data_IF_037161331527
#
_entry.id   IF_037161331527
#
_cell.length_a   1.000
_cell.length_b   1.000
_cell.length_c   1.000
_cell.angle_alpha   90.00
_cell.angle_beta   90.00
_cell.angle_gamma   90.00
#
_symmetry.space_group_name_H-M   'P 1'
#
loop_
_entity.id
_entity.type
_entity.pdbx_description
1 polymer ?
#
# COMPACT_ATOMS: atom_id res chain seq x y z
N UNK A 1 63.66 -32.61 -37.54
CA UNK A 1 62.64 -32.33 -38.40
C UNK A 1 61.65 -31.55 -38.08
N UNK A 2 61.71 -30.33 -38.17
CA UNK A 2 60.71 -29.34 -37.20
C UNK A 2 59.88 -28.48 -38.31
N UNK A 3 58.43 -29.22 -37.88
CA UNK A 3 57.33 -28.38 -38.72
C UNK A 3 56.33 -27.18 -38.65
N UNK A 4 57.22 -26.03 -38.83
CA UNK A 4 56.32 -24.61 -38.90
C UNK A 4 55.02 -24.30 -39.23
N UNK A 5 54.04 -24.41 -38.23
CA UNK A 5 52.74 -24.26 -38.32
C UNK A 5 52.63 -22.50 -38.28
N UNK A 6 52.08 -22.13 -39.39
CA UNK A 6 51.42 -20.53 -39.13
C UNK A 6 50.58 -20.41 -38.77
N UNK A 7 49.92 -19.52 -38.12
CA UNK A 7 48.61 -19.29 -37.27
C UNK A 7 48.38 -17.68 -38.54
N UNK A 8 47.70 -17.65 -39.17
CA UNK A 8 46.92 -16.47 -39.43
C UNK A 8 45.84 -16.12 -38.62
N UNK A 9 45.93 -14.50 -38.35
CA UNK A 9 44.92 -14.01 -37.44
C UNK A 9 44.12 -13.79 -38.13
N UNK A 10 42.77 -13.99 -38.17
CA UNK A 10 42.04 -13.02 -39.17
C UNK A 10 41.49 -11.68 -38.11
N UNK A 11 41.58 -10.99 -38.44
CA UNK A 11 40.93 -9.30 -37.68
C UNK A 11 39.23 -9.21 -38.06
N UNK A 12 38.31 -9.41 -37.02
CA UNK A 12 37.48 -9.33 -37.33
C UNK A 12 37.15 -7.58 -36.68
N UNK A 13 36.56 -7.29 -37.45
CA UNK A 13 36.10 -5.80 -37.23
C UNK A 13 34.98 -5.61 -36.39
N UNK A 14 34.81 -5.14 -35.26
CA UNK A 14 33.52 -5.60 -34.45
C UNK A 14 33.37 -3.93 -34.68
N UNK A 15 32.17 -4.10 -35.19
CA UNK A 15 30.90 -2.88 -35.45
C UNK A 15 30.30 -2.82 -33.94
N UNK A 16 30.60 -2.11 -32.61
CA UNK A 16 29.92 -1.86 -31.94
C UNK A 16 29.05 -0.41 -31.96
N UNK A 17 27.89 -1.29 -32.03
CA UNK A 17 26.43 -0.54 -31.90
C UNK A 17 26.55 -0.08 -30.41
N UNK A 18 27.02 0.85 -30.08
CA UNK A 18 27.18 1.52 -28.58
C UNK A 18 25.66 2.03 -28.70
N UNK A 19 24.73 1.48 -28.56
CA UNK A 19 23.35 2.53 -28.13
C UNK A 19 23.16 2.46 -26.36
N UNK A 20 24.99 3.95 -26.65
CA UNK A 20 24.20 4.35 -25.05
C UNK A 20 22.80 5.37 -25.17
N UNK A 21 22.05 4.89 -24.29
CA UNK A 21 20.92 5.29 -23.62
C UNK A 21 21.29 6.92 -23.23
N UNK A 22 21.62 7.94 -24.21
CA UNK A 22 21.92 8.66 -23.81
C UNK A 22 21.07 9.48 -22.22
N UNK A 23 21.58 9.55 -21.02
CA UNK A 23 21.21 10.46 -20.24
C UNK A 23 20.77 11.36 -20.36
N UNK A 24 19.32 11.75 -20.32
CA UNK A 24 19.08 13.29 -20.24
C UNK A 24 19.02 14.04 -19.22
N UNK A 25 19.71 15.41 -20.63
CA UNK A 25 20.46 16.32 -19.24
C UNK A 25 19.38 16.99 -18.23
N UNK A 26 20.05 17.70 -17.41
CA UNK A 26 18.97 17.89 -16.27
C UNK A 26 18.31 19.20 -16.64
N UNK A 27 16.90 20.12 -16.57
CA UNK A 27 16.27 21.13 -16.92
C UNK A 27 17.19 22.01 -16.08
N UNK A 28 17.23 23.46 -16.74
CA UNK A 28 18.07 24.03 -16.29
C UNK A 28 17.32 25.20 -15.19
N UNK A 29 16.48 24.44 -14.52
CA UNK A 29 16.06 24.97 -12.97
C UNK A 29 16.73 24.10 -12.33
N UNK A 30 17.08 22.95 -12.33
CA UNK A 30 17.46 21.81 -11.24
C UNK A 30 18.82 21.77 -11.60
N UNK A 31 19.43 21.65 -9.68
CA UNK A 31 20.85 21.14 -10.12
C UNK A 31 20.74 19.87 -10.22
N UNK A 32 21.89 19.18 -11.15
CA UNK A 32 22.32 17.97 -11.28
C UNK A 32 21.99 17.01 -9.89
N UNK A 33 22.30 17.14 -8.47
CA UNK A 33 21.65 16.54 -7.52
C UNK A 33 20.41 16.35 -7.48
N UNK A 34 19.76 17.46 -7.52
CA UNK A 34 17.81 17.56 -7.77
C UNK A 34 17.73 16.64 -8.67
N UNK A 35 18.12 17.14 -9.95
CA UNK A 35 17.61 16.14 -10.85
C UNK A 35 17.88 14.70 -10.72
N UNK A 36 19.47 14.35 -10.37
CA UNK A 36 18.90 12.82 -9.86
C UNK A 36 18.48 12.53 -8.71
N UNK A 37 17.84 12.89 -7.55
CA UNK A 37 16.41 12.56 -6.87
C UNK A 37 15.53 12.74 -7.84
N UNK A 38 15.24 13.32 -8.37
CA UNK A 38 14.03 13.53 -9.35
C UNK A 38 13.59 12.17 -9.92
N UNK A 39 14.78 12.26 -10.85
CA UNK A 39 14.87 10.69 -11.70
C UNK A 39 14.18 9.26 -10.78
N UNK A 40 14.50 9.19 -9.39
CA UNK A 40 14.67 8.21 -8.28
C UNK A 40 12.69 7.84 -8.22
N UNK A 41 12.32 9.18 -8.93
CA UNK A 41 10.59 9.31 -8.55
C UNK A 41 9.76 8.51 -9.25
N UNK A 42 10.31 7.84 -10.55
CA UNK A 42 9.89 7.05 -11.46
C UNK A 42 10.61 6.54 -12.65
N UNK A 43 9.64 5.88 -13.61
CA UNK A 43 8.62 5.51 -13.77
C UNK A 43 7.98 4.41 -13.02
N UNK A 44 6.95 4.09 -12.78
CA UNK A 44 6.65 2.75 -11.94
C UNK A 44 6.72 2.09 -12.62
N UNK A 45 7.14 0.49 -12.60
CA UNK A 45 7.19 -0.32 -13.09
C UNK A 45 6.28 -1.65 -12.69
N UNK A 46 6.20 -2.75 -13.03
CA UNK A 46 5.17 -3.73 -12.72
C UNK A 46 5.14 -4.08 -10.72
N UNK A 47 4.18 -4.43 -10.64
CA UNK A 47 3.81 -4.60 -9.16
C UNK A 47 5.05 -6.12 -8.80
N UNK A 48 5.84 -5.41 -7.69
CA UNK A 48 6.68 -6.18 -6.94
C UNK A 48 6.18 -7.95 -6.75
N UNK A 49 7.46 -8.85 -6.84
CA UNK A 49 7.09 -10.32 -6.59
C UNK A 49 6.03 -10.81 -4.92
N UNK A 50 4.86 -11.22 -5.21
CA UNK A 50 4.62 -11.77 -3.54
C UNK A 50 4.65 -13.18 -3.48
N UNK A 51 6.30 -13.47 -2.56
CA UNK A 51 6.16 -14.67 -2.49
C UNK A 51 5.50 -15.53 -1.60
N UNK A 52 5.22 -15.14 -0.95
CA UNK A 52 3.69 -15.27 0.12
C UNK A 52 2.86 -16.10 -0.09
N UNK A 53 2.08 -14.94 -1.59
CA UNK A 53 1.11 -15.97 -2.19
C UNK A 53 0.98 -16.30 -4.01
N UNK A 54 1.33 -17.61 -4.17
CA UNK A 54 1.14 -18.33 -5.13
C UNK A 54 0.69 -18.09 -6.14
N UNK A 55 -0.81 -17.19 -5.77
CA UNK A 55 -2.14 -16.88 -6.69
C UNK A 55 -2.11 -15.50 -6.83
N UNK A 56 -0.74 -14.82 -6.32
CA UNK A 56 -0.78 -12.96 -6.48
C UNK A 56 -0.88 -12.72 -7.66
N UNK A 57 -0.42 -13.42 -8.67
CA UNK A 57 -0.58 -12.94 -10.59
C UNK A 57 -1.74 -14.09 -11.17
N UNK A 58 -2.70 -14.69 -10.35
CA UNK A 58 -3.58 -15.52 -10.73
C UNK A 58 -5.14 -14.82 -11.11
N UNK A 59 -5.35 -14.57 -12.58
CA UNK A 59 -5.97 -14.25 -13.11
C UNK A 59 -7.55 -14.59 -12.59
N UNK A 60 -7.99 -16.03 -12.21
CA UNK A 60 -9.19 -16.57 -11.50
C UNK A 60 -9.30 -15.82 -10.00
N UNK A 61 -7.93 -16.36 -9.66
CA UNK A 61 -7.68 -15.63 -8.23
C UNK A 61 -8.58 -14.28 -8.12
N UNK A 62 -7.60 -13.19 -9.04
CA UNK A 62 -7.67 -11.96 -9.15
C UNK A 62 -9.74 -11.84 -9.24
N UNK A 63 -9.97 -12.48 -9.91
CA UNK A 63 -11.72 -12.08 -10.41
C UNK A 63 -12.63 -12.81 -9.23
N UNK A 64 -12.15 -13.81 -8.69
CA UNK A 64 -12.66 -14.31 -7.34
C UNK A 64 -12.23 -13.58 -6.10
N UNK A 65 -11.21 -12.51 -5.86
CA UNK A 65 -11.15 -11.72 -4.83
C UNK A 65 -11.94 -10.32 -5.63
N UNK A 66 -11.98 -10.16 -6.59
CA UNK A 66 -12.64 -8.73 -6.87
C UNK A 66 -13.97 -8.80 -6.43
N UNK A 67 -14.91 -10.42 -6.54
CA UNK A 67 -16.12 -10.37 -6.15
C UNK A 67 -16.29 -10.32 -4.69
N UNK A 68 -15.38 -11.09 -3.76
CA UNK A 68 -15.69 -10.84 -2.35
C UNK A 68 -15.22 -9.14 -1.22
N UNK A 69 -14.51 -8.58 -2.91
CA UNK A 69 -14.07 -7.12 -2.52
C UNK A 69 -15.00 -6.25 -2.81
N UNK A 70 -16.42 -6.71 -3.12
CA UNK A 70 -17.95 -6.02 -3.38
C UNK A 70 -18.65 -6.01 -2.31
N UNK A 71 -18.46 -7.63 -2.12
CA UNK A 71 -19.67 -8.19 -1.23
C UNK A 71 -19.63 -7.92 -0.24
N UNK A 72 -20.71 -6.96 0.38
CA UNK A 72 -21.27 -6.80 1.51
C UNK A 72 -21.53 -7.68 2.29
N UNK A 73 -21.83 -8.66 1.95
CA UNK A 73 -21.97 -10.43 2.75
C UNK A 73 -21.05 -10.44 3.60
N UNK A 74 -19.75 -10.03 3.92
CA UNK A 74 -18.51 -10.08 4.28
C UNK A 74 -18.85 -8.96 5.59
N UNK A 75 -19.91 -8.98 6.06
CA UNK A 75 -20.31 -7.46 7.38
C UNK A 75 -20.71 -7.85 7.92
N UNK A 76 -21.05 -8.23 9.25
CA UNK A 76 -21.88 -8.92 10.05
C UNK A 76 -23.84 -8.68 10.16
N UNK A 77 -23.57 -7.14 9.75
CA UNK A 77 -25.19 -6.71 9.24
C UNK A 77 -25.20 -6.61 7.71
N UNK A 78 -24.61 -6.85 6.98
CA UNK A 78 -24.68 -6.89 5.59
C UNK A 78 -24.61 -5.57 5.04
N UNK A 79 -24.24 -4.45 5.69
CA UNK A 79 -24.40 -2.84 4.87
C UNK A 79 -23.14 -2.25 4.32
N UNK A 80 -21.77 -3.04 4.67
CA UNK A 80 -20.04 -2.79 4.43
C UNK A 80 -19.55 -3.61 3.70
N UNK A 81 -18.72 -3.35 2.64
CA UNK A 81 -17.83 -3.92 1.54
C UNK A 81 -16.73 -3.33 1.65
N UNK A 82 -15.58 -3.87 1.49
CA UNK A 82 -14.05 -3.42 0.66
C UNK A 82 -14.62 -1.83 0.00
N UNK A 83 -15.23 -1.68 -0.93
CA UNK A 83 -15.34 -1.13 -1.63
C UNK A 83 -16.15 0.27 -0.79
N UNK A 84 -16.74 0.03 0.26
CA UNK A 84 -17.51 1.06 1.18
C UNK A 84 -17.00 2.05 1.71
N UNK A 85 -15.44 1.41 2.15
CA UNK A 85 -14.69 2.66 2.93
C UNK A 85 -13.63 2.62 1.88
N UNK A 86 -13.08 2.50 0.52
CA UNK A 86 -12.47 1.99 -0.21
C UNK A 86 -13.23 2.35 -1.80
N UNK A 87 -13.13 3.63 -1.79
CA UNK A 87 -14.46 4.31 -2.73
C UNK A 87 -14.05 3.84 -4.11
N UNK A 88 -14.70 3.21 -5.18
CA UNK A 88 -13.80 3.53 -6.42
C UNK A 88 -13.56 4.94 -7.09
N UNK A 89 -14.57 5.49 -6.58
CA UNK A 89 -15.01 6.93 -6.91
C UNK A 89 -14.16 7.97 -6.19
N UNK A 90 -13.43 7.73 -5.57
CA UNK A 90 -12.46 8.66 -4.71
C UNK A 90 -11.19 8.44 -4.16
N UNK A 91 -10.16 7.41 -5.64
CA UNK A 91 -9.10 7.23 -5.14
C UNK A 91 -9.18 6.16 -4.58
N UNK A 92 -9.95 5.07 -4.35
CA UNK A 92 -10.27 3.67 -3.94
C UNK A 92 -9.82 3.93 -2.26
N UNK A 93 -10.18 5.10 -1.22
CA UNK A 93 -10.04 5.74 -0.48
C UNK A 93 -11.67 6.18 0.29
N UNK A 94 -11.72 6.47 1.70
CA UNK A 94 -13.30 7.03 2.27
C UNK A 94 -12.41 8.45 2.06
N UNK A 95 -14.17 9.08 1.95
CA UNK A 95 -14.27 10.74 1.41
C UNK A 95 -14.41 10.98 3.32
N UNK A 96 -14.51 10.03 4.37
CA UNK A 96 -14.55 10.96 5.67
C UNK A 96 -13.47 10.52 6.22
N UNK A 97 -13.23 11.45 7.19
CA UNK A 97 -11.86 10.93 8.04
C UNK A 97 -11.74 9.86 8.61
N UNK A 98 -12.61 9.20 9.11
CA UNK A 98 -13.01 7.84 9.90
C UNK A 98 -14.32 7.06 9.42
N UNK A 99 -13.88 5.78 8.50
CA UNK A 99 -14.79 5.20 8.20
C UNK A 99 -15.83 4.51 9.16
N UNK A 100 -16.93 4.05 8.16
CA UNK A 100 -18.14 3.60 8.90
C UNK A 100 -18.29 2.09 8.81
N UNK A 101 -18.05 1.35 9.81
CA UNK A 101 -18.43 -0.25 9.45
C UNK A 101 -19.87 -0.20 10.04
N UNK A 102 -19.62 -1.83 9.94
CA UNK A 102 -20.84 -2.73 10.10
C UNK A 102 -21.42 -2.36 11.57
N UNK A 103 -22.83 -2.09 11.68
CA UNK A 103 -23.81 -1.30 12.72
C UNK A 103 -23.36 0.30 12.63
N UNK A 104 -22.66 0.66 11.71
CA UNK A 104 -22.07 2.44 11.23
C UNK A 104 -21.32 2.49 13.19
N UNK A 105 -20.59 1.47 13.14
CA UNK A 105 -19.72 2.13 13.67
C UNK A 105 -18.13 2.58 13.59
N UNK A 106 -17.82 3.80 14.08
CA UNK A 106 -16.91 4.52 13.86
C UNK A 106 -15.16 3.68 13.43
N UNK A 107 -14.83 3.77 12.84
CA UNK A 107 -13.28 3.07 12.67
C UNK A 107 -12.45 4.20 13.29
N UNK A 108 -10.95 3.90 13.74
CA UNK A 108 -10.22 4.74 14.61
C UNK A 108 -8.82 5.09 13.70
N UNK A 109 -8.99 5.08 12.48
CA UNK A 109 -8.25 5.62 11.45
C UNK A 109 -9.23 6.30 9.95
N UNK A 110 -8.11 6.57 9.68
CA UNK A 110 -8.39 7.13 8.16
C UNK A 110 -8.39 6.11 7.10
N UNK A 111 -9.14 5.54 6.08
CA UNK A 111 -8.78 4.32 4.93
C UNK A 111 -8.08 4.58 4.39
N UNK A 112 -6.77 4.20 3.84
CA UNK A 112 -5.84 4.95 3.21
C UNK A 112 -6.07 4.46 1.92
N UNK A 113 -5.90 5.10 0.97
CA UNK A 113 -6.18 4.22 -0.77
C UNK A 113 -4.87 2.97 -1.06
N UNK A 114 -6.26 1.84 -2.05
CA UNK A 114 -5.44 0.67 -2.53
C UNK A 114 -4.61 1.08 -3.73
N UNK A 115 -4.92 2.17 -4.45
CA UNK A 115 -4.01 2.61 -5.43
C UNK A 115 -2.68 1.74 -5.39
N UNK A 116 -1.69 1.29 -5.71
CA UNK A 116 -0.22 0.89 -6.09
C UNK A 116 -0.67 0.67 -4.74
N UNK A 117 -1.46 -0.22 -4.13
CA UNK A 117 -1.27 -1.22 -2.80
C UNK A 117 -0.18 -1.90 -2.48
N UNK A 118 0.40 -3.03 -3.82
CA UNK A 118 1.28 -4.08 -4.13
C UNK A 118 3.04 -3.68 -3.75
N UNK A 119 2.77 -1.90 -3.68
CA UNK A 119 4.34 -1.42 -3.42
C UNK A 119 4.58 -1.48 -2.08
N UNK A 120 3.33 -1.75 -1.23
CA UNK A 120 3.67 -1.47 0.05
C UNK A 120 4.04 -2.50 0.92
N UNK A 121 5.32 -2.60 1.62
CA UNK A 121 5.94 -3.62 2.46
C UNK A 121 5.23 -3.61 3.50
N UNK A 122 4.78 -3.07 4.07
CA UNK A 122 3.57 -3.07 5.57
C UNK A 122 2.29 -2.32 4.94
N UNK A 123 1.52 -3.17 5.23
CA UNK A 123 0.20 -2.82 5.51
C UNK A 123 -0.48 -2.15 6.85
N UNK A 124 -1.54 -1.20 6.06
CA UNK A 124 -2.27 -0.38 7.51
C UNK A 124 -1.39 0.80 7.92
N UNK A 125 -1.58 1.49 8.59
CA UNK A 125 -1.31 3.06 8.63
C UNK A 125 0.40 2.46 10.10
N UNK A 126 -0.10 1.34 10.56
CA UNK A 126 1.13 1.12 11.52
C UNK A 126 1.72 -0.16 11.47
N UNK A 127 1.25 -0.72 9.77
CA UNK A 127 1.99 -1.51 9.76
C UNK A 127 1.65 -3.05 10.32
N UNK A 128 0.74 -3.24 10.86
CA UNK A 128 0.11 -4.49 11.69
C UNK A 128 0.03 -5.86 10.48
N UNK A 129 0.34 -5.67 9.44
CA UNK A 129 0.20 -7.10 8.31
C UNK A 129 1.83 -6.67 7.28
N UNK A 130 2.22 -7.79 7.11
CA UNK A 130 3.43 -7.92 6.61
C UNK A 130 3.28 -8.58 5.35
N UNK A 131 1.96 -8.37 4.95
CA UNK A 131 1.73 -9.27 3.62
C UNK A 131 0.32 -8.52 2.94
N UNK A 132 0.10 -8.33 1.78
CA UNK A 132 -1.76 -7.30 1.23
C UNK A 132 -2.28 -8.72 1.31
N UNK A 133 -2.06 -9.81 1.50
CA UNK A 133 -2.56 -11.22 2.04
C UNK A 133 -3.85 -11.68 3.06
N UNK A 134 -2.95 -10.95 4.04
CA UNK A 134 -3.02 -10.58 5.71
C UNK A 134 -3.74 -10.03 6.06
N UNK A 135 -3.49 -8.71 5.54
CA UNK A 135 -4.25 -7.73 5.71
C UNK A 135 -6.08 -7.48 5.59
N UNK A 136 -6.82 -8.04 4.87
CA UNK A 136 -8.06 -8.19 4.43
C UNK A 136 -8.90 -8.48 5.82
N UNK A 137 -7.64 -9.42 5.83
CA UNK A 137 -8.28 -10.48 7.35
C UNK A 137 -8.88 -9.94 8.37
N UNK A 138 -7.64 -9.32 8.73
CA UNK A 138 -7.89 -8.09 10.12
C UNK A 138 -8.87 -6.85 9.94
N UNK A 139 -9.49 -6.94 9.20
CA UNK A 139 -10.37 -5.49 8.60
C UNK A 139 -12.35 -6.54 8.51
N UNK A 140 -12.00 -7.66 8.04
CA UNK A 140 -12.77 -8.22 7.97
C UNK A 140 -13.60 -8.69 9.45
N UNK A 141 -12.83 -9.18 10.18
CA UNK A 141 -12.98 -9.20 11.50
C UNK A 141 -12.92 -8.20 13.02
N UNK A 142 -12.61 -7.21 12.60
CA UNK A 142 -12.76 -6.02 12.87
C UNK A 142 -14.00 -5.51 13.19
N UNK A 143 -14.23 -5.11 15.25
CA UNK A 143 -15.89 -4.99 15.11
C UNK A 143 -16.03 -3.44 14.66
N UNK A 144 -15.35 -2.77 14.53
CA UNK A 144 -15.06 -1.14 14.16
C UNK A 144 -15.42 -1.53 12.08
N UNK A 145 -15.22 -2.30 11.80
CA UNK A 145 -14.84 -2.41 10.18
C UNK A 145 -16.19 -3.12 9.77
N UNK A 146 -15.60 -5.10 9.53
CA UNK A 146 -16.62 -5.90 8.98
C UNK A 146 -17.14 -6.91 9.86
N UNK A 147 -16.92 -6.75 11.73
CA UNK A 147 -17.30 -7.44 12.61
C UNK A 147 -17.51 -9.07 12.14
N UNK A 148 -17.04 -9.76 11.03
CA UNK A 148 -17.38 -10.59 10.57
C UNK A 148 -16.23 -11.84 10.73
N UNK A 149 -16.60 -12.93 11.60
CA UNK A 149 -15.80 -13.96 12.25
C UNK A 149 -15.06 -14.73 11.33
N UNK A 150 -14.01 -15.57 11.46
CA UNK A 150 -13.44 -16.31 10.54
C UNK A 150 -14.49 -17.66 10.13
N UNK A 151 -15.05 -18.04 11.25
CA UNK A 151 -16.23 -19.50 10.62
C UNK A 151 -16.99 -18.67 9.77
N UNK A 152 -17.56 -17.45 10.18
CA UNK A 152 -18.56 -17.13 8.99
C UNK A 152 -18.14 -16.55 7.78
N UNK A 153 -17.18 -16.30 7.76
CA UNK A 153 -16.29 -16.30 6.51
C UNK A 153 -16.27 -17.62 5.31
N UNK A 154 -15.49 -18.84 6.42
CA UNK A 154 -15.46 -19.57 5.47
C UNK A 154 -16.62 -20.45 5.63
N UNK A 155 -17.82 -20.36 6.27
CA UNK A 155 -19.30 -20.62 5.84
C UNK A 155 -19.54 -20.16 4.47
N UNK A 156 -19.61 -18.53 4.34
CA UNK A 156 -19.79 -17.68 3.44
C UNK A 156 -19.27 -18.35 2.21
N UNK A 157 -18.14 -18.83 2.30
CA UNK A 157 -17.34 -19.44 1.10
C UNK A 157 -17.95 -20.46 0.54
N UNK A 158 -18.08 -21.94 1.38
CA UNK A 158 -18.90 -22.68 1.18
C UNK A 158 -19.84 -23.04 0.46
N UNK A 159 -21.05 -22.03 1.43
CA UNK A 159 -22.35 -21.78 -0.01
C UNK A 159 -22.69 -21.29 -0.46
N UNK A 160 -21.50 -20.08 -0.83
CA UNK A 160 -21.90 -19.29 -1.96
C UNK A 160 -21.14 -18.88 -3.32
N UNK A 161 -19.17 -19.69 -2.66
CA UNK A 161 -18.33 -19.31 -3.57
C UNK A 161 -17.34 -20.68 -3.87
N UNK A 162 -17.92 -21.81 -3.49
CA UNK A 162 -17.70 -23.10 -3.30
C UNK A 162 -16.90 -23.48 -4.67
N UNK A 163 -17.56 -23.31 -6.09
CA UNK A 163 -17.30 -23.30 -7.29
C UNK A 163 -16.25 -22.16 -6.96
N UNK A 164 -16.27 -20.97 -7.15
CA UNK A 164 -15.04 -20.37 -7.50
C UNK A 164 -13.63 -20.15 -6.67
N UNK A 165 -13.97 -21.01 -5.63
CA UNK A 165 -12.52 -21.64 -4.44
C UNK A 165 -11.99 -22.92 -4.91
N UNK A 166 -12.52 -23.79 -5.15
CA UNK A 166 -12.33 -24.71 -5.88
C UNK A 166 -11.78 -24.97 -7.12
N UNK A 167 -12.15 -24.21 -7.96
CA UNK A 167 -11.25 -23.87 -8.97
C UNK A 167 -9.99 -23.27 -9.00
N UNK A 168 -9.50 -22.05 -7.58
CA UNK A 168 -8.44 -21.37 -7.85
C UNK A 168 -7.42 -22.36 -6.73
N UNK A 169 -8.23 -22.68 -5.63
CA UNK A 169 -7.49 -23.57 -4.58
C UNK A 169 -7.53 -24.82 -4.45
N UNK A 170 -8.08 -25.61 -4.84
CA UNK A 170 -8.86 -27.14 -4.91
C UNK A 170 -9.74 -26.94 -3.83
N UNK A 171 -9.81 -28.07 -3.26
CA UNK A 171 -11.45 -28.67 -2.52
C UNK A 171 -11.15 -27.91 -1.45
N UNK A 172 -12.12 -27.69 -1.25
CA UNK A 172 -12.74 -27.28 0.48
C UNK A 172 -12.40 -27.76 1.30
N UNK A 173 -11.86 -27.70 2.35
CA UNK A 173 -11.84 -28.30 3.92
C UNK A 173 -13.24 -28.48 4.40
N UNK A 174 -13.52 -29.79 4.94
CA UNK A 174 -14.68 -30.25 5.72
C UNK A 174 -14.66 -28.90 6.81
N UNK A 175 -16.19 -28.54 6.89
CA UNK A 175 -16.44 -27.52 7.88
C UNK A 175 -17.82 -27.48 8.60
N UNK A 176 -18.46 -29.11 8.21
CA UNK A 176 -19.28 -29.54 9.01
C UNK A 176 -19.48 -30.12 10.74
N UNK A 177 -18.35 -29.95 11.51
CA UNK A 177 -18.56 -29.48 12.75
C UNK A 177 -18.13 -28.41 13.22
N UNK A 178 -17.60 -26.90 12.20
CA UNK A 178 -16.98 -25.76 12.63
C UNK A 178 -18.39 -24.68 13.22
N UNK A 179 -18.10 -24.50 14.24
CA UNK A 179 -19.45 -23.55 14.37
C UNK A 179 -20.00 -22.22 13.74
N UNK A 180 -21.37 -21.97 13.45
CA UNK A 180 -21.80 -20.82 12.28
C UNK A 180 -21.38 -19.56 12.82
N UNK A 181 -20.50 -19.04 13.80
CA UNK A 181 -19.39 -17.79 14.70
C UNK A 181 -18.61 -18.23 14.85
N UNK A 182 -17.04 -17.84 14.94
CA UNK A 182 -16.32 -18.13 16.01
C UNK A 182 -14.58 -17.74 15.88
N UNK A 183 -14.02 -16.78 16.01
CA UNK A 183 -12.63 -15.99 15.86
C UNK A 183 -11.75 -16.62 16.79
N UNK A 184 -10.83 -16.42 16.76
CA UNK A 184 -9.66 -16.64 17.69
C UNK A 184 -9.63 -15.40 18.92
N UNK A 185 -9.69 -15.88 19.88
CA UNK A 185 -9.88 -14.76 21.53
C UNK A 185 -11.06 -15.27 21.62
N UNK A 186 -12.34 -16.18 21.48
CA UNK A 186 -13.67 -16.39 21.58
C UNK A 186 -13.51 -17.63 22.14
N UNK A 187 -14.26 -17.93 23.24
CA UNK A 187 -14.36 -19.12 23.81
C UNK A 187 -14.85 -20.32 23.39
N UNK A 188 -15.82 -20.03 22.07
CA UNK A 188 -16.18 -20.68 20.93
C UNK A 188 -14.84 -21.39 20.24
N UNK A 189 -14.15 -20.38 19.91
CA UNK A 189 -12.93 -21.01 19.01
C UNK A 189 -12.43 -21.92 19.68
N UNK A 190 -11.90 -21.27 20.95
CA UNK A 190 -10.80 -21.53 22.08
C UNK A 190 -11.54 -23.71 22.18
N UNK A 191 -13.08 -23.41 21.82
CA UNK A 191 -13.51 -25.36 22.14
C UNK A 191 -13.39 -26.08 20.68
N UNK A 192 -13.52 -25.54 19.72
CA UNK A 192 -12.76 -26.03 18.15
C UNK A 192 -11.76 -27.43 18.52
N UNK A 193 -11.54 -28.15 17.37
CA UNK A 193 -10.32 -28.68 17.78
C UNK A 193 -9.58 -28.34 16.76
N UNK A 194 -8.03 -28.20 16.74
CA UNK A 194 -7.28 -27.73 16.03
C UNK A 194 -7.46 -28.23 14.34
N UNK A 195 -7.93 -29.05 14.25
CA UNK A 195 -8.26 -29.69 13.10
C UNK A 195 -9.39 -28.97 12.07
N UNK A 196 -10.25 -28.21 13.02
CA UNK A 196 -11.67 -26.80 12.70
C UNK A 196 -10.84 -25.87 12.73
N UNK A 197 -10.06 -25.82 13.55
CA UNK A 197 -9.23 -23.87 13.37
C UNK A 197 -8.45 -24.25 12.21
N UNK A 198 -7.85 -24.90 11.98
CA UNK A 198 -7.11 -25.21 10.61
C UNK A 198 -7.40 -25.04 9.40
N UNK A 199 -9.02 -25.79 9.26
CA UNK A 199 -9.76 -25.68 8.13
C UNK A 199 -9.77 -24.41 7.80
N UNK A 200 -10.75 -23.69 8.83
CA UNK A 200 -11.42 -22.35 8.87
C UNK A 200 -10.08 -21.87 8.63
N UNK A 201 -8.98 -21.30 9.07
CA UNK A 201 -7.68 -20.84 9.02
C UNK A 201 -7.64 -21.08 7.65
N UNK A 202 -7.35 -21.73 6.82
CA UNK A 202 -6.67 -22.61 5.27
C UNK A 202 -8.21 -21.85 4.70
N UNK A 203 -9.11 -21.29 4.68
CA UNK A 203 -10.29 -20.58 3.84
C UNK A 203 -9.90 -19.27 3.71
N UNK A 204 -9.92 -18.91 5.26
CA UNK A 204 -9.69 -17.26 5.07
C UNK A 204 -8.50 -16.51 4.73
N UNK A 205 -7.28 -17.61 4.89
CA UNK A 205 -5.94 -17.20 4.35
C UNK A 205 -6.16 -17.60 3.10
N UNK A 206 -6.85 -18.27 2.03
CA UNK A 206 -6.42 -18.21 0.99
C UNK A 206 -7.97 -16.64 0.21
N UNK A 207 -9.24 -16.58 1.45
CA UNK A 207 -9.86 -15.57 0.82
C UNK A 207 -8.90 -14.28 0.51
N UNK A 208 -7.82 -14.04 1.54
CA UNK A 208 -6.97 -12.87 1.77
C UNK A 208 -6.17 -13.08 0.36
N UNK A 209 -5.80 -13.97 0.17
CA UNK A 209 -4.57 -14.85 -1.07
C UNK A 209 -5.58 -13.51 -2.50
N UNK A 210 -6.54 -14.37 -2.66
CA UNK A 210 -7.80 -14.31 -3.94
C UNK A 210 -8.31 -12.46 -4.01
N UNK A 211 -8.15 -11.64 -2.64
CA UNK A 211 -8.18 -10.42 -2.25
C UNK A 211 -7.23 -9.49 -3.09
N UNK A 212 -5.68 -10.12 -2.34
CA UNK A 212 -4.56 -9.58 -2.64
C UNK A 212 -4.12 -9.57 -4.51
N UNK A 213 -4.44 -10.80 -5.04
CA UNK A 213 -4.87 -11.08 -6.58
C UNK A 213 -5.07 -10.19 -6.87
N UNK A 214 -6.30 -9.97 -6.85
CA UNK A 214 -7.30 -8.13 -7.28
C UNK A 214 -6.88 -7.26 -7.25
N UNK A 215 -6.34 -6.47 -5.82
CA UNK A 215 -5.78 -5.38 -5.13
C UNK A 215 -4.57 -5.44 -6.05
N UNK A 216 -3.56 -6.29 -6.41
CA UNK A 216 -2.45 -5.84 -6.70
C UNK A 216 -2.74 -4.83 -8.21
N UNK A 217 -4.36 -5.51 -8.73
CA UNK A 217 -4.30 -4.61 -10.23
C UNK A 217 -4.71 -3.45 -10.17
N UNK A 218 -5.06 -2.86 -9.00
CA UNK A 218 -5.39 -1.22 -8.72
C UNK A 218 -4.08 -0.52 -8.84
N UNK A 219 -3.65 -0.87 -10.37
CA UNK A 219 -2.20 -0.01 -10.17
C UNK A 219 -2.79 1.47 -10.93
N UNK A 220 -2.16 2.17 -11.10
CA UNK A 220 -2.44 3.53 -11.54
C UNK A 220 -0.79 4.28 -11.74
N UNK A 221 -0.28 4.50 -12.95
CA UNK A 221 1.10 4.85 -13.39
C UNK A 221 0.72 5.41 -14.63
N UNK A 222 1.83 5.84 -15.52
CA UNK A 222 2.13 6.96 -16.42
C UNK A 222 1.61 8.20 -16.27
N UNK A 223 1.96 8.85 -15.42
CA UNK A 223 1.48 10.58 -14.63
C UNK A 223 2.38 10.76 -15.54
N UNK A 224 2.53 12.71 -15.25
CA UNK A 224 3.00 13.60 -15.95
C UNK A 224 3.92 13.81 -15.68
N UNK A 225 4.90 13.19 -14.10
CA UNK A 225 6.10 12.96 -14.15
C UNK A 225 6.43 11.90 -14.55
N UNK A 226 5.74 10.77 -14.87
CA UNK A 226 6.50 9.42 -15.14
C UNK A 226 6.84 9.82 -17.08
N UNK A 227 5.85 10.52 -17.83
CA UNK A 227 5.79 10.81 -18.79
C UNK A 227 7.29 11.44 -18.88
N UNK A 228 7.83 12.59 -18.02
CA UNK A 228 8.31 13.84 -18.22
C UNK A 228 9.70 12.97 -17.74
N UNK A 229 10.30 11.84 -17.38
CA UNK A 229 10.98 11.36 -16.72
C UNK A 229 11.27 10.30 -18.00
N UNK A 230 10.48 9.59 -18.58
CA UNK A 230 10.44 8.75 -19.76
C UNK A 230 11.38 9.70 -20.84
N UNK A 231 11.10 11.15 -21.23
CA UNK A 231 11.77 11.75 -22.45
C UNK A 231 10.65 13.11 -22.77
N UNK A 232 9.53 13.02 -22.32
CA UNK A 232 8.81 14.12 -22.80
C UNK A 232 8.68 15.29 -22.00
N UNK A 233 9.76 15.90 -22.52
CA UNK A 233 10.12 17.36 -21.60
C UNK A 233 8.84 18.00 -21.95
N UNK A 234 7.78 18.43 -22.76
CA UNK A 234 6.42 18.93 -22.49
C UNK A 234 5.36 18.62 -21.79
N UNK A 235 5.54 17.40 -20.65
CA UNK A 235 4.68 16.90 -19.61
C UNK A 235 4.77 17.14 -18.42
N UNK A 236 5.50 18.26 -18.09
CA UNK A 236 5.35 19.32 -17.06
C UNK A 236 5.65 20.41 -17.09
N UNK A 237 4.67 21.04 -17.15
CA UNK A 237 4.79 22.78 -16.73
C UNK A 237 5.90 23.61 -15.75
N UNK A 238 6.48 24.84 -16.42
CA UNK A 238 7.14 25.71 -15.45
C UNK A 238 6.27 25.66 -14.24
N UNK A 239 5.78 25.19 -13.51
CA UNK A 239 5.11 25.71 -12.15
C UNK A 239 5.67 24.14 -11.66
N UNK A 240 5.05 23.19 -12.41
CA UNK A 240 5.04 21.73 -11.79
C UNK A 240 6.41 22.04 -11.84
N UNK A 241 7.63 21.94 -12.56
CA UNK A 241 9.07 21.91 -12.33
C UNK A 241 9.56 22.61 -11.67
N UNK A 242 8.87 23.65 -10.83
CA UNK A 242 9.41 24.74 -9.45
C UNK A 242 8.92 23.98 -8.00
N UNK A 243 7.40 23.16 -8.61
CA UNK A 243 7.00 22.72 -7.20
C UNK A 243 7.93 21.16 -7.05
N UNK A 244 8.16 21.04 -8.53
CA UNK A 244 9.38 19.32 -8.30
C UNK A 244 10.79 19.92 -7.93
N UNK A 245 11.36 20.69 -8.18
CA UNK A 245 12.48 21.38 -7.13
C UNK A 245 12.27 21.44 -5.63
N UNK A 246 10.83 21.93 -5.46
CA UNK A 246 10.80 22.19 -3.94
C UNK A 246 10.31 21.09 -3.14
N UNK A 247 9.82 20.14 -3.96
CA UNK A 247 10.06 18.53 -3.07
C UNK A 247 10.97 17.93 -3.47
N UNK A 248 11.95 18.27 -3.93
CA UNK A 248 13.47 17.60 -3.75
C UNK A 248 14.70 18.04 -3.07
N UNK A 249 14.37 19.51 -3.09
CA UNK A 249 15.77 19.80 -2.42
C UNK A 249 15.93 20.01 -1.21
N UNK A 250 16.77 19.43 -0.98
CA UNK A 250 17.24 19.35 0.95
C UNK A 250 17.13 20.70 1.73
N UNK A 251 17.44 21.95 1.25
CA UNK A 251 17.49 23.17 2.05
C UNK A 251 16.12 23.50 1.92
N UNK A 252 15.23 22.68 1.19
CA UNK A 252 13.45 23.62 1.04
C UNK A 252 12.63 22.79 1.65
N UNK A 253 12.15 21.91 0.98
CA UNK A 253 11.02 20.63 0.74
C UNK A 253 11.18 19.60 1.71
N UNK A 254 12.48 19.09 1.43
CA UNK A 254 12.57 17.70 1.50
C UNK A 254 11.97 16.42 1.32
N UNK A 255 10.81 17.06 0.69
CA UNK A 255 10.04 15.88 1.04
C UNK A 255 10.25 14.48 0.20
N UNK A 256 10.89 14.48 -0.60
CA UNK A 256 12.04 13.34 -0.77
C UNK A 256 12.66 12.22 0.11
N UNK A 257 12.68 12.81 1.50
CA UNK A 257 13.27 12.04 2.38
C UNK A 257 12.32 11.38 2.59
N UNK A 258 10.89 10.84 2.93
CA UNK A 258 10.17 9.98 3.05
C UNK A 258 9.04 9.80 1.63
N UNK A 259 9.12 10.64 0.56
CA UNK A 259 8.39 10.22 -0.36
C UNK A 259 9.37 9.81 -1.71
N UNK A 260 10.46 9.11 -1.49
CA UNK A 260 11.25 8.43 -2.52
C UNK A 260 10.53 7.29 -3.01
N UNK A 261 11.34 7.02 -4.47
CA UNK A 261 11.43 5.95 -5.04
C UNK A 261 9.95 5.82 -6.19
N UNK A 262 10.06 5.25 -6.85
CA UNK A 262 9.01 4.90 -7.93
C UNK A 262 7.38 4.76 -7.21
N UNK A 263 6.71 4.28 -6.73
CA UNK A 263 5.92 4.30 -5.49
C UNK A 263 6.17 6.00 -4.67
N UNK A 264 6.95 6.42 -4.44
CA UNK A 264 6.58 7.97 -3.67
C UNK A 264 6.38 7.86 -2.44
N UNK A 265 7.54 6.84 -1.78
CA UNK A 265 7.26 6.43 -0.13
C UNK A 265 8.42 5.77 -0.15
N UNK A 266 9.30 5.55 1.30
CA UNK A 266 9.74 5.10 1.69
C UNK A 266 9.76 3.72 2.05
N UNK A 267 8.08 3.67 2.37
CA UNK A 267 7.81 2.53 3.13
C UNK A 267 8.32 3.11 4.74
N UNK A 268 8.66 3.42 5.30
CA UNK A 268 9.30 3.89 6.34
C UNK A 268 8.34 4.27 7.42
N UNK A 269 8.34 4.00 8.57
CA UNK A 269 7.33 4.57 9.81
C UNK A 269 8.08 6.04 10.44
N UNK A 270 7.32 6.91 10.31
CA UNK A 270 7.54 8.28 10.99
C UNK A 270 6.69 8.86 11.65
N UNK A 271 7.23 9.67 12.66
CA UNK A 271 6.31 10.65 13.92
C UNK A 271 5.93 12.07 13.22
N UNK A 272 5.50 12.26 12.36
CA UNK A 272 5.05 13.75 11.84
C UNK A 272 4.84 14.32 12.91
N UNK A 273 4.06 14.16 14.34
CA UNK A 273 2.88 14.92 14.84
C UNK A 273 2.28 15.06 14.34
N UNK A 274 1.66 14.26 13.93
CA UNK A 274 -0.30 14.33 13.43
C UNK A 274 -1.13 14.40 14.60
N UNK A 275 -1.88 15.48 15.04
CA UNK A 275 -2.36 15.80 16.41
C UNK A 275 -3.50 14.45 16.22
N UNK A 276 -3.70 13.56 17.15
CA UNK A 276 -4.31 12.47 17.98
C UNK A 276 -4.59 12.15 19.31
N UNK A 277 -6.18 13.00 19.66
CA UNK A 277 -6.35 12.75 21.32
C UNK A 277 -6.67 11.08 21.41
N UNK A 278 -6.68 10.49 20.81
CA UNK A 278 -7.15 9.08 21.24
C UNK A 278 -5.75 8.23 21.91
N UNK A 279 -4.42 8.92 21.43
CA UNK A 279 -3.23 8.70 22.50
C UNK A 279 -2.50 7.28 21.22
N UNK A 280 -3.00 7.02 20.13
CA UNK A 280 -2.84 5.81 19.31
C UNK A 280 -1.74 6.17 18.81
N UNK A 281 -0.49 4.69 19.39
CA UNK A 281 0.87 4.56 19.69
C UNK A 281 1.62 3.74 18.10
N UNK A 282 0.67 3.71 17.26
CA UNK A 282 0.94 3.34 15.63
C UNK A 282 1.55 2.13 15.80
N UNK A 283 2.86 2.30 15.15
CA UNK A 283 3.91 0.97 15.34
C UNK A 283 4.44 0.54 16.04
N UNK A 284 3.83 1.20 17.44
CA UNK A 284 4.99 0.33 18.35
C UNK A 284 3.71 -0.61 18.59
N UNK A 285 2.40 -0.55 18.88
CA UNK A 285 1.43 -1.40 18.87
C UNK A 285 0.95 -2.53 17.89
N UNK A 286 1.20 -1.78 16.47
CA UNK A 286 1.37 -2.47 15.24
C UNK A 286 2.37 -3.65 15.42
N UNK A 287 3.32 -3.61 15.44
CA UNK A 287 4.09 -4.72 15.63
C UNK A 287 4.25 -5.45 16.37
N UNK A 288 3.55 -5.63 17.99
CA UNK A 288 3.20 -6.54 18.68
C UNK A 288 1.99 -7.35 17.77
N UNK A 289 0.89 -6.86 17.13
CA UNK A 289 -0.38 -7.58 16.15
C UNK A 289 0.32 -8.12 15.55
N UNK A 290 1.25 -7.47 14.66
CA UNK A 290 1.98 -8.57 13.60
C UNK A 290 2.52 -9.42 13.71
N UNK A 291 3.23 -9.35 14.72
CA UNK A 291 3.94 -10.59 15.69
C UNK A 291 3.34 -11.95 15.86
N UNK A 292 2.34 -11.80 16.78
CA UNK A 292 1.21 -12.73 16.97
C UNK A 292 0.63 -12.87 16.32
N UNK A 293 0.69 -12.18 14.71
CA UNK A 293 -0.74 -13.06 13.72
C UNK A 293 -0.32 -13.95 13.47
N UNK A 294 -0.83 -15.41 13.36
CA UNK A 294 -0.63 -16.42 12.72
C UNK A 294 -0.24 -16.39 11.03
N UNK A 295 -1.68 -15.52 10.62
CA UNK A 295 -2.15 -15.38 9.29
C UNK A 295 -0.78 -14.48 8.62
N UNK A 296 0.67 -14.19 9.22
CA UNK A 296 1.52 -13.43 8.69
C UNK A 296 2.47 -14.03 7.93
N UNK A 297 3.30 -13.59 6.87
CA UNK A 297 3.90 -14.08 5.52
C UNK A 297 5.24 -15.15 6.33
N UNK A 298 5.32 -15.53 7.55
CA UNK A 298 6.10 -16.12 7.91
C UNK A 298 4.77 -17.37 8.84
N UNK A 299 3.94 -17.43 8.61
CA UNK A 299 2.96 -18.48 9.38
C UNK A 299 2.99 -19.34 8.30
N UNK A 300 2.00 -20.39 9.18
CA UNK A 300 1.55 -21.78 8.31
C UNK A 300 0.92 -21.55 6.79
N UNK A 301 0.25 -20.27 6.48
CA UNK A 301 -0.66 -20.38 5.21
C UNK A 301 0.22 -19.47 4.26
N UNK A 302 1.36 -18.94 4.64
CA UNK A 302 2.71 -18.65 4.15
C UNK A 302 2.83 -19.25 2.84
N UNK A 303 3.02 -19.22 1.58
CA UNK A 303 3.44 -20.00 0.59
C UNK A 303 5.24 -20.20 0.44
N UNK A 304 6.02 -18.78 1.02
CA UNK A 304 7.26 -19.08 1.11
C UNK A 304 8.04 -17.94 2.46
N UNK A 305 8.37 -18.28 3.09
CA UNK A 305 9.01 -17.59 3.78
C UNK A 305 10.15 -16.12 3.43
N UNK A 306 9.91 -15.31 3.94
CA UNK A 306 10.50 -14.25 3.31
C UNK A 306 11.50 -13.70 4.18
N UNK A 307 11.62 -13.94 5.47
CA UNK A 307 12.70 -13.41 6.47
C UNK A 307 12.38 -11.88 7.08
N UNK A 308 11.40 -11.52 6.67
CA UNK A 308 10.78 -10.13 6.77
C UNK A 308 10.58 -9.34 7.99
N UNK A 309 10.13 -10.49 9.04
CA UNK A 309 9.64 -10.36 10.69
C UNK A 309 11.27 -10.34 11.09
N UNK A 310 12.49 -11.14 10.52
CA UNK A 310 13.40 -11.23 11.67
C UNK A 310 14.15 -10.17 11.99
N UNK A 311 13.88 -10.03 13.97
CA UNK A 311 14.75 -9.22 14.17
C UNK A 311 13.70 -8.25 14.29
N UNK A 312 12.85 -8.25 14.24
CA UNK A 312 11.65 -7.01 14.46
C UNK A 312 11.33 -7.03 15.46
N UNK A 313 11.20 -6.19 16.88
CA UNK A 313 10.90 -5.53 18.00
C UNK A 313 10.59 -4.18 18.04
N UNK A 314 9.64 -4.53 19.52
CA UNK A 314 9.05 -3.55 19.87
C UNK A 314 10.12 -2.19 20.87
N UNK A 315 9.79 -0.92 19.88
CA UNK A 315 10.94 0.45 20.62
C UNK A 315 10.08 1.20 20.85
N UNK A 316 10.46 2.11 21.91
CA UNK A 316 9.65 2.85 22.55
C UNK A 316 9.92 4.05 21.28
N UNK A 317 10.91 4.19 20.69
CA UNK A 317 10.77 4.87 19.69
C UNK A 317 10.19 4.98 18.24
N UNK A 318 9.34 3.56 18.61
CA UNK A 318 8.19 3.75 17.31
C UNK A 318 6.89 4.06 17.52
N UNK A 319 6.79 5.13 19.42
CA UNK A 319 5.26 5.09 19.70
C UNK A 319 4.94 6.46 19.02
N UNK A 320 3.45 6.53 18.08
CA UNK A 320 2.72 7.48 17.27
C UNK A 320 3.95 7.66 15.85
N UNK A 321 4.47 6.56 15.35
CA UNK A 321 5.11 6.47 13.99
C UNK A 321 4.33 5.81 13.28
N UNK A 322 3.79 6.54 12.07
CA UNK A 322 3.03 5.82 10.88
C UNK A 322 3.65 5.53 9.77
N UNK A 323 3.15 4.82 8.93
CA UNK A 323 3.86 4.16 7.48
C UNK A 323 3.45 5.66 6.40
N UNK A 324 4.51 5.93 6.05
CA UNK A 324 4.81 7.22 4.63
C UNK A 324 3.48 6.52 3.78
N UNK A 325 2.50 7.08 3.13
CA UNK A 325 1.93 6.58 2.22
C UNK A 325 2.60 7.10 0.73
N UNK A 326 1.72 6.60 0.14
CA UNK A 326 2.10 6.84 -1.35
C UNK A 326 1.51 7.98 -1.94
N UNK A 327 2.45 9.47 -2.88
CA UNK A 327 1.95 10.50 -3.32
C UNK A 327 1.29 10.44 -4.27
N UNK A 328 1.16 8.89 -4.97
CA UNK A 328 0.42 9.09 -6.25
C UNK A 328 -1.12 8.86 -6.51
N UNK A 329 -1.63 9.60 -6.77
CA UNK A 329 -3.02 9.92 -7.04
C UNK A 329 -3.38 10.59 -5.90
N UNK A 330 -2.86 11.25 -4.77
CA UNK A 330 -2.69 11.80 -4.06
C UNK A 330 -4.01 12.87 -4.27
N UNK A 331 -3.82 13.70 -4.86
CA UNK A 331 -5.07 14.34 -5.39
C UNK A 331 -6.79 14.24 -4.99
N UNK A 332 -6.54 12.99 -5.37
CA UNK A 332 -7.89 12.62 -6.05
C UNK A 332 -8.78 11.77 -4.21
N UNK A 333 -7.94 11.81 -3.12
CA UNK A 333 -8.08 11.38 -2.32
C UNK A 333 -8.30 11.72 -0.60
N UNK A 334 -9.04 13.11 -0.17
CA UNK A 334 -9.21 13.94 0.59
C UNK A 334 -9.96 13.13 1.24
N UNK A 335 -10.06 12.91 3.07
CA UNK A 335 -8.87 13.40 3.77
C UNK A 335 -8.08 13.06 3.54
N UNK A 336 -6.82 13.62 4.70
CA UNK A 336 -5.75 13.28 4.68
C UNK A 336 -4.53 13.15 6.18
N UNK A 337 -3.63 12.34 6.35
CA UNK A 337 -3.39 11.66 7.41
C UNK A 337 -4.02 10.45 8.30
N UNK A 338 -2.93 9.92 8.74
CA UNK A 338 -3.71 8.67 9.51
C UNK A 338 -5.41 9.04 10.03
N UNK A 339 -5.60 9.98 10.62
CA UNK A 339 -6.69 10.48 11.28
C UNK A 339 -7.85 11.33 10.61
N UNK A 340 -7.33 10.93 9.41
CA UNK A 340 -8.12 12.19 8.30
C UNK A 340 -8.35 13.99 9.04
N UNK A 341 -7.23 14.22 9.56
CA UNK A 341 -7.41 15.36 9.98
C UNK A 341 -7.51 16.30 9.57
N UNK A 342 -7.17 16.52 7.91
CA UNK A 342 -6.35 17.25 6.91
C UNK A 342 -7.17 17.64 5.64
N UNK A 343 -8.59 18.48 5.78
CA UNK A 343 -9.55 17.90 4.66
C UNK A 343 -9.21 18.75 2.95
N UNK A 344 -7.98 18.97 2.96
CA UNK A 344 -7.38 20.03 1.87
C UNK A 344 -5.75 19.56 1.77
N UNK A 345 -5.33 19.14 0.68
CA UNK A 345 -3.66 19.13 0.35
C UNK A 345 -2.87 20.57 0.88
N UNK A 346 -3.63 21.56 0.72
CA UNK A 346 -3.15 22.71 1.06
C UNK A 346 -2.69 23.18 2.41
N UNK A 347 -3.67 22.55 3.60
CA UNK A 347 -4.06 22.44 4.98
C UNK A 347 -2.96 21.50 4.77
N UNK A 348 -2.36 20.41 4.67
CA UNK A 348 -1.33 19.62 4.54
C UNK A 348 -0.20 20.02 4.48
N UNK A 349 0.60 20.81 3.45
CA UNK A 349 1.71 21.35 2.96
C UNK A 349 1.75 22.16 4.01
N UNK A 350 0.21 22.90 4.67
CA UNK A 350 0.91 24.02 5.93
C UNK A 350 1.21 23.54 7.22
N UNK A 351 0.47 22.20 7.22
CA UNK A 351 1.15 21.47 8.28
C UNK A 351 3.21 21.06 8.32
N UNK A 352 2.99 20.75 7.27
CA UNK A 352 4.71 20.42 7.20
C UNK A 352 5.54 21.50 6.89
N UNK A 353 4.98 22.96 6.57
CA UNK A 353 5.55 23.82 6.48
C UNK A 353 6.22 24.27 7.67
N UNK A 354 5.05 24.73 8.36
CA UNK A 354 4.92 24.98 9.73
C UNK A 354 5.92 24.22 10.83
N UNK A 355 6.38 22.19 10.17
CA UNK A 355 6.84 21.60 10.82
C UNK A 355 6.12 20.18 11.61
N UNK A 356 5.31 20.55 11.24
CA UNK A 356 4.32 18.86 11.98
C UNK A 356 3.20 19.60 13.18
N UNK A 357 3.13 19.29 13.84
CA UNK A 357 2.45 18.98 14.79
C UNK A 357 3.17 19.86 16.04
N UNK A 358 2.30 20.57 17.72
CA UNK A 358 3.28 20.79 19.14
C UNK A 358 3.43 19.24 19.73
N UNK A 359 3.96 19.28 20.36
CA UNK A 359 4.55 18.44 21.19
C UNK A 359 3.32 18.21 22.31
N UNK A 360 3.02 17.36 22.62
CA UNK A 360 1.52 16.49 23.51
C UNK A 360 0.63 16.87 22.78
N UNK A 361 0.59 17.32 21.38
CA UNK A 361 -0.54 16.76 20.82
C UNK A 361 -1.19 15.58 19.94
N UNK A 362 0.14 14.92 19.92
CA UNK A 362 0.44 13.18 19.91
C UNK A 362 1.49 12.50 20.29
N UNK A 363 1.28 11.00 20.42
CA UNK A 363 1.86 10.20 21.04
C UNK A 363 3.18 10.39 20.43
N UNK A 364 4.48 10.07 21.48
CA UNK A 364 6.40 10.00 21.18
C UNK A 364 6.01 11.13 21.04
N UNK A 365 7.87 10.85 20.30
CA UNK A 365 8.45 12.27 19.68
C UNK A 365 8.75 12.46 18.15
N UNK A 366 8.44 13.74 17.77
CA UNK A 366 8.27 14.16 16.42
C UNK A 366 9.78 13.82 15.71
N UNK A 367 10.03 13.34 14.96
CA UNK A 367 11.37 12.96 14.37
C UNK A 367 11.79 14.79 13.68
N UNK A 368 13.10 14.89 14.54
CA UNK A 368 13.95 15.91 14.06
C UNK A 368 14.22 15.87 12.75
N UNK A 369 13.75 15.58 11.43
CA UNK A 369 14.09 15.97 10.04
C UNK A 369 12.78 16.97 9.71
N UNK A 370 11.23 16.56 10.44
CA UNK A 370 10.29 17.72 10.64
C UNK A 370 10.56 18.69 11.55
N UNK A 371 10.86 19.96 10.12
CA UNK A 371 10.88 21.24 11.12
C UNK A 371 10.50 22.16 10.19
N UNK A 372 10.53 23.54 10.58
CA UNK A 372 9.71 24.50 9.79
C UNK A 372 10.37 25.00 8.46
N UNK A 373 9.93 25.03 7.40
CA UNK A 373 10.16 25.31 6.20
C UNK A 373 10.77 26.38 5.46
N UNK A 374 9.45 27.28 5.75
CA UNK A 374 9.02 28.63 5.19
C UNK A 374 8.82 28.88 3.67
N UNK A 375 7.82 28.31 3.36
CA UNK A 375 8.00 28.15 1.91
C UNK A 375 7.14 29.46 1.80
N UNK A 376 6.71 30.32 0.83
CA UNK A 376 6.30 31.20 0.00
C UNK A 376 5.30 30.95 -0.39
N UNK A 377 4.40 31.72 -0.42
CA UNK A 377 2.77 31.71 -0.64
C UNK A 377 2.90 30.57 -2.46
N UNK A 378 3.88 31.08 -3.11
CA UNK A 378 4.41 30.78 -4.84
C UNK A 378 4.76 29.11 -4.45
N UNK A 379 5.84 28.98 -3.25
CA UNK A 379 6.26 27.56 -3.60
C UNK A 379 4.96 26.47 -3.38
N UNK A 380 4.36 27.03 -2.26
CA UNK A 380 3.29 26.17 -1.68
C UNK A 380 2.13 26.03 -3.37
N UNK A 381 1.81 27.26 -4.11
CA UNK A 381 1.02 26.38 -4.66
C UNK A 381 1.75 25.78 -6.57
N UNK A 382 3.24 25.90 -6.40
CA UNK A 382 4.29 24.90 -7.12
C UNK A 382 4.11 23.73 -7.01
N UNK A 383 4.15 23.34 -5.34
CA UNK A 383 4.46 22.10 -4.91
C UNK A 383 3.00 22.00 -5.02
N UNK A 384 2.00 22.10 -4.90
CA UNK A 384 1.06 21.86 -4.95
C UNK A 384 0.45 21.41 -6.53
N UNK A 385 1.12 22.38 -7.44
CA UNK A 385 1.04 22.17 -9.07
C UNK A 385 1.92 20.64 -9.62
N UNK A 386 2.87 20.42 -9.02
CA UNK A 386 3.37 18.97 -9.21
C UNK A 386 2.72 18.19 -8.53
N UNK A 387 1.90 18.24 -7.31
CA UNK A 387 1.35 16.54 -6.68
C UNK A 387 0.20 16.41 -7.81
N UNK A 388 -0.50 17.37 -8.21
CA UNK A 388 -1.28 17.14 -9.64
C UNK A 388 -0.48 16.67 -10.68
N UNK A 389 0.57 16.54 -11.05
CA UNK A 389 1.72 15.85 -12.08
C UNK A 389 2.50 14.21 -11.46
N UNK A 390 1.41 13.97 -10.45
CA UNK A 390 1.58 12.72 -9.73
C UNK A 390 0.36 11.43 -9.84
N UNK A 391 -0.89 12.52 -10.64
CA UNK A 391 -1.99 11.78 -11.28
C UNK A 391 -1.59 10.71 -12.40
N UNK A 392 -1.87 9.54 -12.34
CA UNK A 392 -1.85 8.83 -13.44
C UNK A 392 -2.72 8.43 -14.18
N UNK A 393 -3.04 7.33 -15.25
CA UNK A 393 -4.04 6.64 -15.66
C UNK A 393 -4.75 6.65 -14.45
N UNK A 394 -6.15 6.65 -14.89
CA UNK A 394 -7.19 5.89 -14.75
C UNK A 394 -7.12 4.28 -14.27
N UNK A 395 -7.68 3.49 -12.91
CA UNK A 395 -7.80 2.69 -13.03
C UNK A 395 -8.71 1.41 -14.08
N UNK A 396 -8.64 0.49 -14.78
CA UNK A 396 -9.59 0.11 -15.68
C UNK A 396 -11.20 0.02 -14.94
N UNK A 397 -12.37 0.79 -15.73
CA UNK A 397 -13.45 0.54 -14.70
C UNK A 397 -14.31 -0.37 -14.71
N UNK A 398 -13.72 -1.84 -15.23
CA UNK A 398 -13.83 -3.23 -14.91
C UNK A 398 -13.62 -3.81 -13.54
N UNK A 399 -12.27 -3.28 -12.94
CA UNK A 399 -11.95 -3.42 -11.65
C UNK A 399 -12.86 -2.30 -10.89
N UNK A 400 -13.10 -1.48 -10.87
CA UNK A 400 -14.05 -0.62 -9.75
C UNK A 400 -15.59 -0.85 -9.60
N UNK A 401 -15.68 -2.17 -10.01
CA UNK A 401 -17.06 -2.97 -9.53
C UNK A 401 -17.42 -4.29 -9.26
N UNK A 402 -18.18 -5.08 -8.90
CA UNK A 402 -18.05 -6.65 -9.20
C UNK A 402 -17.87 -7.24 -10.20
N UNK A 403 -17.13 -7.98 -10.48
CA UNK A 403 -17.12 -8.46 -11.78
C UNK A 403 -17.98 -8.62 -12.85
N UNK A 404 -18.52 -8.72 -13.67
CA UNK A 404 -19.44 -8.93 -14.89
C UNK A 404 -19.38 -10.62 -15.01
N UNK A 405 -21.03 -10.83 -14.65
CA UNK A 405 -21.06 -12.15 -14.98
C UNK A 405 -20.92 -12.98 -16.06
#
# INVERSE_FOLDING_TARGET
MRALVAAAALAIAGAGCGGGEGESAAPSILTEEEWARLRRLGPLGDPPPSPTNRFADDPAAARFGQALFFDWRLSADGTVSCGTCHDPTHGLADKRALSLGAFRREGSRHASTLINVAWNDFQFWDGRADSLWSQPIQAIENPAEGDFTRAEVAHLIEDVYGADYVAVFGPLPDLSTVPARAKPGDGVWEAMSEADRHAVNLVVANVGKALEAYMRRLVSRNSRLDRFLAGDEAALTEAELRGAKVFVAEERGRCVVCHDGPNLTDNGFHNIGIPDPTGDTGRFDGLVKLLADPLNGEGPFSDASTGKLVGLSQLPSQIGQFKTPTLRDVTRRPPYGHTGAFPTLEAFIDFHDRGGGEPGTFPGEKEGTIRPIGLTAQEKADLLAFLHALEGEPIPAELLGPPGR
#
